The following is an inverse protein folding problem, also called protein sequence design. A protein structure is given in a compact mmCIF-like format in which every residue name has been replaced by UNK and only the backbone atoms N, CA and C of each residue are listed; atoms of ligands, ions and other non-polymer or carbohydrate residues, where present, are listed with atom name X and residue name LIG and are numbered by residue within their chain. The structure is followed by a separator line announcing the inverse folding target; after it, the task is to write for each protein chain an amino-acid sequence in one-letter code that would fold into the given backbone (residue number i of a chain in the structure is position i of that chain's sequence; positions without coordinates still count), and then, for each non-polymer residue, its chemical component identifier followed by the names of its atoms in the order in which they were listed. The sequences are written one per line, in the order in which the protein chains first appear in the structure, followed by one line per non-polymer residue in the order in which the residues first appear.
data_IF_263204033197
#
_entry.id   IF_263204033197
#
_cell.length_a   1.000
_cell.length_b   1.000
_cell.length_c   1.000
_cell.angle_alpha   90.00
_cell.angle_beta   90.00
_cell.angle_gamma   90.00
#
_symmetry.space_group_name_H-M   'P 1'
#
loop_
_entity.id
_entity.type
_entity.pdbx_description
1 polymer ?
#
# COMPACT_ATOMS: atom_id res chain seq x y z
N UNK A 1 -6.70 8.81 18.34
CA UNK A 1 -6.76 9.42 17.48
C UNK A 1 -8.05 10.11 16.66
N UNK A 2 -7.74 11.58 16.12
CA UNK A 2 -8.76 12.57 15.81
C UNK A 2 -9.79 11.76 14.83
N UNK A 3 -10.87 12.67 14.91
CA UNK A 3 -11.97 11.71 13.95
C UNK A 3 -11.48 12.14 12.16
N UNK A 4 -12.13 12.01 11.24
CA UNK A 4 -11.62 12.27 9.86
C UNK A 4 -10.42 12.26 9.73
N UNK A 5 -9.60 10.87 10.19
CA UNK A 5 -8.15 10.52 9.79
C UNK A 5 -8.29 9.96 8.25
N UNK A 6 -6.73 9.50 7.43
CA UNK A 6 -6.94 9.24 7.06
C UNK A 6 -5.64 7.61 6.92
N UNK A 7 -6.34 6.53 6.86
CA UNK A 7 -5.63 5.59 6.50
C UNK A 7 -4.78 5.68 5.41
N UNK A 8 -3.39 5.50 5.71
CA UNK A 8 -2.32 5.23 4.43
C UNK A 8 -1.42 3.82 4.49
N UNK A 9 -1.71 2.91 3.21
CA UNK A 9 -1.24 1.78 3.22
C UNK A 9 0.17 2.26 2.39
N UNK A 10 1.57 1.68 2.80
CA UNK A 10 2.94 1.77 1.80
C UNK A 10 3.42 0.77 2.22
N UNK A 11 4.57 0.25 1.60
CA UNK A 11 6.06 -0.79 1.62
C UNK A 11 7.00 0.27 1.96
N UNK A 12 7.46 -0.33 3.35
CA UNK A 12 9.16 0.18 2.68
C UNK A 12 10.06 -0.82 2.73
N UNK A 13 11.26 -0.89 1.93
CA UNK A 13 12.37 -1.90 1.86
C UNK A 13 13.75 -1.48 2.88
N UNK A 14 13.63 -2.34 3.33
CA UNK A 14 15.26 -2.14 4.35
C UNK A 14 16.28 -3.01 3.58
N UNK A 15 17.25 -2.28 3.14
CA UNK A 15 18.74 -3.24 2.40
C UNK A 15 19.43 -3.93 3.39
N UNK A 16 19.52 -5.25 3.12
CA UNK A 16 20.03 -6.39 3.75
C UNK A 16 21.47 -6.70 2.90
N UNK A 17 22.35 -7.72 3.57
CA UNK A 17 23.25 -8.26 2.62
C UNK A 17 23.06 -10.00 3.84
N UNK A 18 23.44 -10.61 2.57
CA UNK A 18 22.94 -12.11 3.27
C UNK A 18 21.59 -12.93 3.12
N UNK A 19 21.71 -13.49 3.35
CA UNK A 19 20.52 -14.13 3.29
C UNK A 19 19.23 -14.71 4.32
N UNK A 20 20.13 -14.54 5.43
CA UNK A 20 19.86 -15.17 7.39
C UNK A 20 18.63 -14.41 7.47
N UNK A 21 18.39 -12.75 7.37
CA UNK A 21 17.70 -12.10 7.53
C UNK A 21 15.74 -12.45 7.27
N UNK A 22 14.76 -13.43 7.87
CA UNK A 22 13.96 -13.03 7.67
C UNK A 22 12.63 -12.60 6.28
N UNK A 23 12.68 -13.28 5.06
CA UNK A 23 11.79 -12.45 4.27
C UNK A 23 12.85 -11.66 3.40
N UNK A 24 14.37 -11.74 3.93
CA UNK A 24 15.29 -11.00 2.29
C UNK A 24 14.89 -11.76 0.87
N UNK A 25 14.91 -11.09 0.44
CA UNK A 25 15.22 -11.65 -0.76
C UNK A 25 15.58 -10.41 -2.21
N UNK A 26 15.93 -10.83 -3.30
CA UNK A 26 16.02 -9.20 -4.41
C UNK A 26 14.64 -9.16 -4.40
N UNK A 27 14.38 -8.38 -4.47
CA UNK A 27 12.98 -7.44 -4.62
C UNK A 27 13.10 -5.69 -5.16
N UNK A 28 11.94 -5.45 -5.89
CA UNK A 28 12.50 -3.93 -6.03
C UNK A 28 12.16 -2.76 -4.87
N UNK A 29 12.54 -2.14 -4.34
CA UNK A 29 12.63 -1.59 -3.36
C UNK A 29 12.55 -0.05 -3.99
N UNK A 30 11.42 0.95 -3.27
CA UNK A 30 10.95 2.15 -3.43
C UNK A 30 12.36 2.93 -3.06
N UNK A 31 13.21 2.86 -1.64
CA UNK A 31 13.89 3.17 -1.11
C UNK A 31 15.38 3.27 -2.06
N UNK A 32 16.02 2.65 -2.81
CA UNK A 32 17.05 2.65 -3.32
C UNK A 32 16.25 2.14 -5.13
N UNK A 33 15.19 2.32 -5.74
CA UNK A 33 15.29 2.72 -6.69
C UNK A 33 15.52 1.40 -7.56
N UNK A 34 15.79 0.47 -7.06
CA UNK A 34 15.90 -0.94 -7.95
C UNK A 34 15.79 -1.80 -7.28
N UNK A 35 16.05 -3.37 -8.25
CA UNK A 35 15.87 -4.60 -7.31
C UNK A 35 16.98 -4.94 -6.48
N UNK A 36 17.42 -5.08 -5.50
CA UNK A 36 17.71 -5.24 -4.33
C UNK A 36 18.01 -6.27 -3.66
N UNK A 37 18.76 -6.90 -3.04
CA UNK A 37 18.73 -7.46 -1.90
C UNK A 37 18.04 -7.00 -0.34
N UNK A 38 16.65 -6.95 0.12
CA UNK A 38 15.53 -6.40 0.92
C UNK A 38 14.89 -6.80 1.63
N UNK A 39 14.38 -6.72 3.03
CA UNK A 39 13.38 -7.32 3.45
C UNK A 39 12.29 -5.94 3.11
N UNK A 40 11.29 -6.37 3.30
CA UNK A 40 10.32 -5.41 2.87
C UNK A 40 8.89 -6.01 3.69
N UNK A 41 8.88 -4.57 4.84
CA UNK A 41 7.73 -3.87 5.65
C UNK A 41 6.18 -3.65 4.78
N UNK A 42 4.89 -3.98 4.82
CA UNK A 42 3.73 -2.91 4.78
C UNK A 42 3.49 -2.35 5.39
N UNK A 43 3.36 -1.23 6.01
CA UNK A 43 3.35 -0.07 6.70
C UNK A 43 1.06 0.46 6.99
N UNK A 44 0.61 0.53 7.79
CA UNK A 44 -0.46 1.46 8.23
C UNK A 44 -0.05 2.12 8.56
N UNK A 45 -0.39 4.05 8.46
CA UNK A 45 -0.09 4.64 9.15
C UNK A 45 -1.77 5.42 8.89
N UNK A 46 -2.33 5.93 10.44
CA UNK A 46 -3.48 6.72 11.13
C UNK A 46 -2.97 8.40 10.52
N UNK A 47 -3.00 9.17 9.58
CA UNK A 47 -2.91 10.61 9.32
C UNK A 47 -4.19 11.43 9.61
N UNK A 48 -3.46 12.34 10.37
CA UNK A 48 -4.67 13.69 10.45
C UNK A 48 -3.82 14.85 10.17
N UNK A 49 -4.24 16.11 10.42
CA UNK A 49 -3.51 17.35 10.24
C UNK A 49 -2.71 17.65 11.63
N UNK A 50 -3.16 17.47 12.48
CA UNK A 50 -2.21 17.38 14.09
C UNK A 50 -1.05 16.32 13.80
N UNK A 51 -0.96 15.02 12.84
CA UNK A 51 0.11 14.52 12.52
C UNK A 51 -0.89 13.13 12.16
N UNK A 52 0.91 12.19 12.11
CA UNK A 52 0.34 10.73 11.85
C UNK A 52 0.88 9.67 12.94
N UNK A 53 0.26 8.69 13.00
CA UNK A 53 0.54 7.26 13.82
C UNK A 53 0.77 6.28 13.15
N UNK A 54 1.94 5.41 13.26
CA UNK A 54 1.79 3.52 13.02
C UNK A 54 0.96 3.28 13.57
N UNK A 55 -0.10 2.43 12.70
CA UNK A 55 -1.07 1.97 13.71
C UNK A 55 -1.04 0.27 13.36
N UNK A 56 -0.84 -0.05 12.10
CA UNK A 56 0.07 -1.63 12.15
C UNK A 56 1.08 -1.90 11.38
N UNK A 57 1.43 -3.25 10.87
CA UNK A 57 2.48 -3.36 10.21
C UNK A 57 2.89 -4.98 9.97
N UNK A 58 3.25 -5.27 8.95
CA UNK A 58 3.68 -6.63 8.30
C UNK A 58 4.34 -6.82 7.89
N UNK A 59 5.12 -7.59 8.02
CA UNK A 59 6.31 -8.19 6.80
C UNK A 59 5.56 -9.03 5.81
N UNK A 60 6.21 -8.43 4.60
CA UNK A 60 6.17 -9.15 3.41
C UNK A 60 7.32 -10.37 3.20
N UNK A 61 6.94 -11.70 3.41
CA UNK A 61 7.29 -12.91 4.09
C UNK A 61 7.55 -13.37 1.88
N UNK A 62 8.51 -14.04 1.29
CA UNK A 62 8.36 -13.88 -0.04
C UNK A 62 8.22 -15.55 -0.50
N UNK A 63 7.68 -16.27 -1.42
CA UNK A 63 7.00 -17.11 -1.41
C UNK A 63 8.38 -18.28 -1.08
N UNK A 64 9.48 -18.19 -1.59
CA UNK A 64 10.60 -18.79 -1.21
C UNK A 64 10.61 -18.96 -0.06
N UNK A 65 10.22 -18.38 0.88
CA UNK A 65 10.83 -18.14 2.36
C UNK A 65 9.68 -19.15 2.67
N UNK A 66 8.62 -19.38 1.96
CA UNK A 66 7.50 -20.08 2.83
C UNK A 66 7.49 -21.57 2.51
N UNK A 67 8.11 -21.74 1.62
CA UNK A 67 8.74 -23.06 0.71
C UNK A 67 9.43 -23.74 1.02
N UNK A 68 10.94 -23.32 1.84
CA UNK A 68 11.88 -23.95 2.54
C UNK A 68 11.65 -23.94 3.74
N UNK A 69 11.37 -25.43 4.42
CA UNK A 69 11.42 -26.24 5.18
C UNK A 69 12.58 -25.72 6.64
N UNK A 70 13.72 -26.23 5.84
CA UNK A 70 14.87 -25.37 6.73
C UNK A 70 15.19 -24.15 7.16
N UNK A 71 14.30 -23.25 6.07
CA UNK A 71 14.90 -21.98 6.11
C UNK A 71 14.01 -21.42 6.76
N UNK A 72 12.77 -21.80 6.83
CA UNK A 72 11.48 -21.64 8.02
C UNK A 72 11.93 -21.73 9.45
N UNK A 73 12.25 -23.30 9.46
CA UNK A 73 12.93 -23.21 10.87
C UNK A 73 13.84 -22.80 11.76
N UNK A 74 15.09 -22.50 10.76
CA UNK A 74 16.05 -21.27 10.77
C UNK A 74 15.88 -19.64 11.54
N UNK A 75 14.80 -19.81 10.22
CA UNK A 75 14.24 -18.41 10.63
C UNK A 75 13.09 -17.80 11.85
N UNK A 76 12.83 -19.06 12.32
CA UNK A 76 11.64 -19.88 13.58
C UNK A 76 10.73 -19.03 13.19
N UNK A 77 9.81 -19.11 11.25
CA UNK A 77 8.31 -19.42 11.24
C UNK A 77 7.54 -20.03 11.45
N UNK A 78 6.69 -19.85 11.86
CA UNK A 78 5.54 -20.98 12.33
C UNK A 78 5.19 -21.51 11.34
N UNK A 79 4.66 -22.99 10.76
CA UNK A 79 4.29 -23.49 9.96
C UNK A 79 2.64 -23.13 9.14
N UNK A 80 2.15 -22.44 9.97
CA UNK A 80 0.78 -21.65 9.42
C UNK A 80 0.80 -20.73 8.92
N UNK A 81 2.18 -19.80 8.58
CA UNK A 81 2.38 -18.70 8.12
C UNK A 81 2.16 -18.86 6.48
N UNK A 82 1.65 -18.76 5.36
CA UNK A 82 1.49 -18.99 4.18
C UNK A 82 2.36 -17.66 3.48
N UNK A 83 2.12 -18.14 2.27
CA UNK A 83 2.51 -16.63 1.71
C UNK A 83 1.23 -15.74 0.92
N UNK A 84 1.91 -14.58 1.39
CA UNK A 84 0.80 -13.48 1.38
C UNK A 84 1.16 -12.81 0.49
N UNK A 85 0.02 -11.70 -0.51
CA UNK A 85 0.96 -10.71 -1.22
C UNK A 85 0.63 -9.28 -0.20
N UNK A 86 1.42 -8.18 -0.72
CA UNK A 86 1.65 -6.93 0.39
C UNK A 86 -0.37 -6.45 -0.08
N UNK A 87 -1.06 -6.43 -1.17
CA UNK A 87 -1.93 -6.08 -1.14
C UNK A 87 -3.21 -7.51 -0.34
N UNK A 88 -3.06 -8.28 -0.12
CA UNK A 88 -3.79 -9.35 0.94
C UNK A 88 -3.24 -8.69 2.36
N UNK A 89 -2.05 -8.50 2.54
CA UNK A 89 -1.64 -7.94 4.29
C UNK A 89 -2.19 -6.87 4.50
N UNK A 90 -2.39 -5.79 3.58
CA UNK A 90 -2.76 -4.15 4.09
C UNK A 90 -4.05 -4.57 3.79
N UNK A 91 -4.90 -5.53 3.53
CA UNK A 91 -6.55 -6.25 3.35
C UNK A 91 -6.58 -6.56 4.64
N UNK A 92 -6.01 -7.30 5.37
CA UNK A 92 -5.57 -8.02 6.78
C UNK A 92 -5.70 -6.54 7.70
N UNK A 93 -4.60 -5.85 7.59
CA UNK A 93 -4.39 -4.64 8.56
C UNK A 93 -5.58 -3.58 8.62
N UNK A 94 -6.05 -3.40 7.52
CA UNK A 94 -7.51 -2.45 6.97
C UNK A 94 -8.76 -2.88 8.18
N UNK A 95 -8.67 -4.73 7.46
CA UNK A 95 -9.84 -5.14 8.63
C UNK A 95 -9.33 -5.21 10.17
N UNK A 96 -8.51 -5.46 10.54
CA UNK A 96 -8.07 -5.23 12.12
C UNK A 96 -8.10 -3.91 12.67
N UNK A 97 -7.95 -2.90 11.60
CA UNK A 97 -8.34 -1.49 12.29
C UNK A 97 -9.17 -0.91 12.14
N UNK A 98 -10.20 -1.01 11.46
CA UNK A 98 -12.27 -0.89 11.50
C UNK A 98 -12.24 -1.82 12.78
N UNK A 99 -12.15 -3.35 12.68
CA UNK A 99 -12.61 -3.65 13.77
C UNK A 99 -12.11 -3.00 15.18
N UNK A 100 -10.97 -2.41 14.96
CA UNK A 100 -10.38 -1.54 16.37
C UNK A 100 -11.07 -0.78 16.13
N UNK A 101 -12.26 -0.27 15.75
CA UNK A 101 -12.94 0.91 16.05
C UNK A 101 -12.26 2.68 14.93
N UNK A 102 -11.39 1.96 14.59
CA UNK A 102 -10.97 3.05 13.78
C UNK A 102 -11.86 3.66 12.86
N UNK A 103 -12.33 5.33 12.84
CA UNK A 103 -13.22 5.81 11.89
C UNK A 103 -12.40 6.32 10.48
N UNK A 104 -11.41 5.96 9.42
CA UNK A 104 -10.76 6.96 8.44
C UNK A 104 -12.10 7.44 7.52
N UNK A 105 -11.93 8.59 7.40
CA UNK A 105 -12.74 9.32 6.19
C UNK A 105 -12.02 8.62 4.85
N UNK A 106 -11.22 8.39 4.43
CA UNK A 106 -10.29 7.81 3.55
C UNK A 106 -9.62 6.78 3.99
N UNK A 107 -9.23 5.86 2.76
CA UNK A 107 -8.00 4.76 3.02
C UNK A 107 -7.51 5.48 1.64
N UNK A 108 -5.77 5.46 1.81
CA UNK A 108 -5.05 5.80 0.55
C UNK A 108 -3.88 4.49 0.24
N UNK A 109 -3.27 4.82 -0.98
CA UNK A 109 -2.26 3.88 -1.45
C UNK A 109 -1.83 3.98 -2.48
N UNK A 110 -0.51 3.36 -2.65
CA UNK A 110 -0.22 3.47 -4.29
C UNK A 110 -0.92 2.47 -5.14
N UNK A 111 0.22 2.22 -6.41
CA UNK A 111 -0.30 1.28 -7.46
C UNK A 111 -0.39 -0.03 -7.17
N UNK A 112 0.62 -0.39 -6.43
CA UNK A 112 0.56 -1.99 -5.71
C UNK A 112 -0.67 -2.34 -5.51
N UNK A 113 -1.35 -1.38 -4.45
CA UNK A 113 -2.29 -1.35 -3.49
C UNK A 113 -3.90 -1.28 -4.65
N UNK A 114 -3.67 -0.08 -5.35
CA UNK A 114 -4.74 0.29 -6.50
C UNK A 114 -4.86 -1.01 -7.71
N UNK A 115 -3.77 -1.57 -7.98
CA UNK A 115 -3.83 -3.20 -9.39
C UNK A 115 -4.94 -4.16 -8.37
N UNK A 116 -4.64 -4.16 -7.19
CA UNK A 116 -5.11 -4.97 -6.84
C UNK A 116 -6.88 -5.17 -7.04
N UNK A 117 -7.75 -5.87 -7.80
CA UNK A 117 -9.10 -5.91 -8.06
C UNK A 117 -10.12 -6.72 -6.45
N UNK A 118 -9.29 -6.87 -5.46
CA UNK A 118 -9.78 -7.88 -4.33
C UNK A 118 -10.13 -6.68 -3.38
N UNK A 119 -8.70 -5.94 -3.02
CA UNK A 119 -8.91 -4.97 -2.23
C UNK A 119 -9.73 -3.71 -2.18
N UNK A 120 -10.19 -3.88 -3.43
CA UNK A 120 -10.70 -2.30 -3.83
C UNK A 120 -12.37 -2.92 -3.76
N UNK A 121 -12.69 -4.05 -3.84
CA UNK A 121 -13.92 -4.45 -3.45
C UNK A 121 -14.13 -4.72 -2.46
N UNK A 122 -13.14 -5.45 -1.78
CA UNK A 122 -13.19 -4.82 -0.14
C UNK A 122 -13.76 -3.70 0.16
N UNK A 123 -12.93 -2.94 0.31
CA UNK A 123 -13.54 -1.19 0.67
C UNK A 123 -14.37 -0.95 0.42
N UNK A 124 -14.96 -1.09 -1.18
CA UNK A 124 -16.16 -1.18 -1.45
C UNK A 124 -17.69 -1.99 -0.51
N UNK A 125 -16.90 -2.74 -0.41
CA UNK A 125 -18.29 -4.00 0.57
C UNK A 125 -18.59 -3.48 1.99
N UNK A 126 -17.75 -2.96 2.63
CA UNK A 126 -17.37 -1.78 4.12
C UNK A 126 -18.06 -0.69 3.54
N UNK A 127 -18.29 -0.27 2.20
CA UNK A 127 -18.70 1.21 2.27
C UNK A 127 -17.65 2.16 2.61
N UNK A 128 -16.21 2.51 2.91
CA UNK A 128 -15.05 2.72 3.26
C UNK A 128 -14.91 3.54 1.84
N UNK A 129 -14.50 5.15 1.91
CA UNK A 129 -13.83 5.91 0.69
C UNK A 129 -12.80 5.61 0.51
N UNK A 130 -11.72 5.28 -0.65
CA UNK A 130 -10.67 5.22 -0.73
C UNK A 130 -9.99 5.64 -2.16
N UNK A 131 -8.68 6.66 -2.41
CA UNK A 131 -7.67 7.15 -3.28
C UNK A 131 -7.11 5.91 -3.53
N UNK A 132 -6.72 5.23 -4.48
CA UNK A 132 -5.89 4.16 -4.64
C UNK A 132 -5.80 4.41 -5.99
N UNK A 133 -3.86 4.25 -6.56
CA UNK A 133 -3.59 5.01 -7.78
C UNK A 133 -3.71 3.70 -8.91
N UNK A 134 -4.40 3.94 -9.78
CA UNK A 134 -4.32 3.49 -10.86
C UNK A 134 -3.48 2.93 -12.33
N UNK A 135 -2.62 2.09 -12.66
CA UNK A 135 -2.48 2.43 -13.77
C UNK A 135 -3.62 3.04 -15.24
N UNK A 136 -2.79 3.45 -15.79
CA UNK A 136 -3.99 4.09 -17.02
C UNK A 136 -4.61 3.40 -17.82
N UNK A 137 -4.51 1.74 -18.07
CA UNK A 137 -5.01 1.03 -18.73
C UNK A 137 -5.80 -0.21 -17.85
N UNK A 138 -5.87 0.07 -16.38
CA UNK A 138 -6.64 -0.86 -15.84
C UNK A 138 -8.19 -0.38 -15.90
N UNK A 139 -9.06 -1.44 -15.99
CA UNK A 139 -10.63 -1.31 -15.99
C UNK A 139 -11.43 -0.78 -14.80
N UNK A 140 -11.69 0.06 -14.68
CA UNK A 140 -13.01 0.49 -13.66
C UNK A 140 -14.59 0.77 -13.50
N UNK A 141 -15.43 0.72 -13.14
CA UNK A 141 -16.49 0.91 -13.38
C UNK A 141 -16.71 2.72 -13.32
N UNK A 142 -17.75 2.67 -14.01
CA UNK A 142 -18.22 4.05 -13.94
C UNK A 142 -19.98 3.79 -14.59
N UNK A 143 -20.90 3.66 -13.11
CA UNK A 143 -21.93 3.31 -13.47
C UNK A 143 -22.13 2.35 -13.60
N UNK A 144 -22.78 1.57 -14.76
CA UNK A 144 -22.85 -0.13 -15.28
C UNK A 144 -21.90 0.04 -16.60
N UNK A 145 -20.91 1.10 -16.91
CA UNK A 145 -19.48 0.22 -17.80
C UNK A 145 -18.38 0.49 -17.43
N UNK A 146 -17.24 -0.20 -17.89
CA UNK A 146 -16.30 0.30 -17.75
C UNK A 146 -15.27 1.02 -18.37
N UNK A 147 -14.02 1.75 -17.75
CA UNK A 147 -13.63 2.68 -18.50
C UNK A 147 -12.19 2.51 -17.99
N UNK A 148 -11.24 2.88 -19.04
CA UNK A 148 -9.67 3.15 -18.56
C UNK A 148 -9.60 4.57 -18.16
N UNK A 149 -8.85 4.92 -17.00
CA UNK A 149 -8.45 6.00 -16.57
C UNK A 149 -7.78 6.92 -17.68
N UNK A 150 -6.69 6.10 -18.28
CA UNK A 150 -5.95 6.86 -19.12
C UNK A 150 -6.80 7.57 -20.87
N UNK A 151 -7.77 7.04 -20.68
CA UNK A 151 -9.17 7.58 -21.55
C UNK A 151 -9.77 8.54 -21.53
N UNK A 152 -10.06 8.46 -20.04
CA UNK A 152 -10.97 9.75 -19.20
C UNK A 152 -10.09 10.57 -19.04
N UNK A 153 -8.88 10.74 -18.75
CA UNK A 153 -8.19 12.06 -18.42
C UNK A 153 -7.75 12.92 -19.97
N UNK A 154 -7.83 12.33 -20.65
CA UNK A 154 -7.91 12.65 -22.29
C UNK A 154 -8.93 13.90 -22.11
N UNK A 155 -10.03 13.58 -21.66
CA UNK A 155 -11.47 14.13 -21.80
C UNK A 155 -11.62 15.58 -20.83
N UNK A 156 -10.47 15.72 -19.76
CA UNK A 156 -10.22 16.61 -18.88
C UNK A 156 -9.69 17.93 -19.17
N UNK A 157 -10.25 18.56 -19.78
CA UNK A 157 -10.04 20.33 -20.04
C UNK A 157 -9.05 20.74 -19.35
N UNK A 158 -7.55 21.96 -19.58
CA UNK A 158 -6.53 21.45 -19.69
C UNK A 158 -6.59 22.66 -18.10
N UNK A 159 -7.84 23.31 -18.59
CA UNK A 159 -8.42 24.52 -16.89
C UNK A 159 -8.56 23.74 -15.83
N UNK A 160 -9.28 22.03 -15.84
CA UNK A 160 -9.44 21.40 -15.07
C UNK A 160 -8.35 20.45 -14.10
N UNK A 161 -7.38 21.00 -14.46
CA UNK A 161 -5.97 20.52 -14.24
C UNK A 161 -5.59 21.25 -13.06
N UNK A 162 -5.35 20.92 -11.79
CA UNK A 162 -4.81 21.21 -10.80
C UNK A 162 -3.43 20.62 -9.93
N UNK A 163 -2.23 21.47 -9.47
CA UNK A 163 -0.97 21.01 -9.27
C UNK A 163 -1.14 20.80 -7.89
N UNK A 164 -1.40 19.78 -7.09
CA UNK A 164 -1.63 20.06 -5.58
C UNK A 164 0.17 19.72 -4.73
N UNK A 165 -0.29 20.06 -4.10
CA UNK A 165 1.46 20.28 -3.19
C UNK A 165 1.11 19.44 -2.07
N UNK A 166 2.46 18.20 -1.80
CA UNK A 166 1.90 17.29 -0.59
C UNK A 166 2.56 18.03 0.97
N UNK A 167 2.81 19.44 0.68
CA UNK A 167 2.69 20.39 1.76
C UNK A 167 4.11 21.11 2.04
N UNK A 168 4.22 22.00 2.80
CA UNK A 168 5.57 22.67 2.91
C UNK A 168 6.63 22.06 2.95
N UNK A 169 7.52 22.21 1.73
CA UNK A 169 9.24 21.70 1.76
C UNK A 169 10.01 22.50 2.51
N UNK A 170 11.38 22.29 2.82
CA UNK A 170 12.09 23.27 3.16
C UNK A 170 12.68 24.35 1.80
N UNK A 171 12.33 24.36 0.51
CA UNK A 171 11.98 24.87 -0.67
C UNK A 171 10.65 25.79 -0.84
N UNK A 172 9.76 25.51 -0.62
CA UNK A 172 8.75 25.76 -0.88
C UNK A 172 7.69 24.79 -0.91
N UNK A 173 6.53 24.68 -1.36
CA UNK A 173 5.80 23.01 -1.54
C UNK A 173 6.63 22.37 -2.51
N UNK A 174 5.99 21.19 -1.70
CA UNK A 174 6.46 19.90 -2.13
C UNK A 174 5.41 19.40 -3.13
N UNK A 175 5.95 19.70 -4.64
CA UNK A 175 4.98 19.14 -5.50
C UNK A 175 5.67 17.68 -5.86
N UNK A 176 4.59 16.95 -6.60
CA UNK A 176 5.03 15.74 -7.21
C UNK A 176 5.00 16.42 -8.46
N UNK A 177 6.33 15.70 -8.94
CA UNK A 177 6.74 15.79 -10.62
C UNK A 177 6.66 14.69 -11.44
#
# INVERSE_FOLDING_TARGET
MGEGGILAVDETGFLKKGEKSVGVARQYTGTAGKVENAQVGVFLSYVTPRGHALVDRELYLPEAWTQDAERRRAGGIPEEVSFESKPALAQGMLQRALEASLKPAWVVGDEVYGRDNTLRRFLEELHQPYVLTVASNTHVWRGFYQVKPGDMVKHVPQEAWGRLSAGAGTKGPRLYE
#
